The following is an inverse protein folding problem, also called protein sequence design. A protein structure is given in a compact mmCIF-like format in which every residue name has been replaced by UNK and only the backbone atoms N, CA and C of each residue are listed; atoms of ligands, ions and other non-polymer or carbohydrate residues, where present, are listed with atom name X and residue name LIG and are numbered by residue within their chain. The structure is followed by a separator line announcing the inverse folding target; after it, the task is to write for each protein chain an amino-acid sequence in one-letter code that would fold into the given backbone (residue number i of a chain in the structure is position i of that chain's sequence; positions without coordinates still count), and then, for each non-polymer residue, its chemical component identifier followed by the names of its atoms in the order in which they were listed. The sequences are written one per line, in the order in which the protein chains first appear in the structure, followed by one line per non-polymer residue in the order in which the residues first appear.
data_IF_647057560518
#
_entry.id   IF_647057560518
#
_cell.length_a   1.000
_cell.length_b   1.000
_cell.length_c   1.000
_cell.angle_alpha   90.00
_cell.angle_beta   90.00
_cell.angle_gamma   90.00
#
_symmetry.space_group_name_H-M   'P 1'
#
loop_
_entity.id
_entity.type
_entity.pdbx_description
1 polymer ?
#
# COMPACT_ATOMS: atom_id res chain seq x y z
N UNK A 1 18.16 -0.72 8.90
CA UNK A 1 16.59 -0.37 9.01
C UNK A 1 16.08 -0.45 7.92
N UNK A 2 15.08 -1.76 7.97
CA UNK A 2 14.48 -2.76 6.90
C UNK A 2 12.98 -1.86 6.48
N UNK A 3 13.16 -0.86 5.66
CA UNK A 3 12.05 -0.14 4.92
C UNK A 3 10.94 -1.29 4.45
N UNK A 4 10.59 -2.15 5.10
CA UNK A 4 9.78 -3.51 4.07
C UNK A 4 8.03 -2.86 4.88
N UNK A 5 8.06 -1.94 4.46
CA UNK A 5 6.59 -1.20 4.37
C UNK A 5 5.50 -1.34 3.27
N UNK A 6 5.73 -2.88 2.42
CA UNK A 6 5.61 -3.48 1.79
C UNK A 6 3.95 -3.62 2.16
N UNK A 7 2.92 -2.84 2.11
CA UNK A 7 1.59 -2.68 2.38
C UNK A 7 0.98 -4.78 2.85
N UNK A 8 0.49 -4.69 4.02
CA UNK A 8 -0.31 -5.39 4.65
C UNK A 8 -1.51 -5.91 4.10
N UNK A 9 -2.08 -5.38 2.61
CA UNK A 9 -3.10 -6.00 2.40
C UNK A 9 -2.58 -6.64 1.37
N UNK A 10 -1.34 -7.20 1.11
CA UNK A 10 -0.69 -8.16 -0.04
C UNK A 10 -1.10 -9.41 0.86
N UNK A 11 -0.87 -9.27 1.72
CA UNK A 11 -1.31 -10.68 2.79
C UNK A 11 -2.91 -11.01 2.75
N UNK A 12 -3.52 -9.82 3.40
CA UNK A 12 -4.80 -10.41 3.38
C UNK A 12 -5.13 -10.55 1.82
N UNK A 13 -4.34 -10.12 0.59
CA UNK A 13 -5.36 -10.78 -0.45
C UNK A 13 -4.67 -12.29 -0.91
N UNK A 14 -3.49 -12.80 -0.40
CA UNK A 14 -2.89 -14.32 -0.46
C UNK A 14 -3.84 -14.93 0.91
N UNK A 15 -5.09 -14.43 1.58
CA UNK A 15 -5.70 -15.54 2.61
C UNK A 15 -7.28 -15.95 2.41
N UNK A 16 -7.25 -15.62 0.85
CA UNK A 16 -8.28 -16.70 0.27
C UNK A 16 -7.90 -17.72 -0.35
N UNK A 17 -6.36 -18.01 -0.24
CA UNK A 17 -5.86 -19.33 -0.77
C UNK A 17 -6.00 -20.26 0.10
N UNK A 18 -6.45 -20.07 1.25
CA UNK A 18 -6.50 -21.26 2.01
C UNK A 18 -7.94 -21.30 2.50
N UNK A 19 -8.60 -20.34 2.45
CA UNK A 19 -10.19 -20.16 3.56
C UNK A 19 -11.53 -20.32 2.92
N UNK A 20 -12.32 -21.29 3.60
CA UNK A 20 -13.58 -21.63 3.01
C UNK A 20 -15.05 -20.52 2.96
N UNK A 21 -14.77 -19.19 3.70
CA UNK A 21 -15.79 -17.72 3.25
C UNK A 21 -15.36 -17.12 2.21
N UNK A 22 -16.70 -17.00 1.33
CA UNK A 22 -16.84 -16.24 0.63
C UNK A 22 -15.76 -14.59 0.30
N UNK A 23 -16.15 -14.26 1.94
CA UNK A 23 -16.19 -12.73 2.29
C UNK A 23 -14.77 -12.65 2.76
N UNK A 24 -14.12 -12.08 2.33
CA UNK A 24 -12.83 -11.26 3.32
C UNK A 24 -12.68 -9.87 4.00
N UNK A 25 -12.53 -10.02 4.96
CA UNK A 25 -12.57 -9.42 5.71
C UNK A 25 -10.93 -8.82 6.18
N UNK A 26 -11.11 -7.32 5.80
CA UNK A 26 -9.52 -6.74 6.23
C UNK A 26 -9.75 -5.60 7.41
N UNK A 27 -9.22 -5.80 8.38
CA UNK A 27 -8.94 -4.71 9.69
C UNK A 27 -8.36 -3.98 9.35
N UNK A 28 -9.43 -2.47 9.39
CA UNK A 28 -8.43 -1.12 9.25
C UNK A 28 -8.80 -0.48 10.69
N UNK A 29 -7.97 0.33 11.19
CA UNK A 29 -7.69 1.34 12.09
C UNK A 29 -9.28 2.27 11.58
N UNK A 30 -10.02 2.94 12.42
CA UNK A 30 -11.38 3.71 11.74
C UNK A 30 -11.60 3.35 10.54
N UNK A 31 -11.70 1.96 9.89
CA UNK A 31 -12.30 1.56 8.52
C UNK A 31 -11.07 2.39 7.49
N UNK A 32 -10.08 2.57 7.62
CA UNK A 32 -9.42 3.37 6.85
C UNK A 32 -10.02 4.84 6.31
N UNK A 33 -11.00 5.67 6.73
CA UNK A 33 -11.48 6.83 6.66
C UNK A 33 -11.17 7.87 6.87
N UNK A 34 -10.04 7.82 7.83
CA UNK A 34 -8.64 8.71 8.80
C UNK A 34 -7.76 8.75 8.23
N UNK A 35 -7.40 8.08 7.65
CA UNK A 35 -6.08 7.66 7.28
C UNK A 35 -5.92 8.28 5.82
N UNK A 36 -4.62 9.25 5.05
CA UNK A 36 -4.18 9.87 4.26
C UNK A 36 -3.06 8.90 3.73
N UNK A 37 -2.59 8.09 2.90
CA UNK A 37 -1.38 8.36 2.18
C UNK A 37 -0.85 8.53 1.01
N UNK A 38 0.02 8.27 0.64
CA UNK A 38 1.27 9.49 0.03
C UNK A 38 1.64 8.39 -0.72
N UNK A 39 1.98 7.05 -1.36
CA UNK A 39 2.80 6.10 -1.55
C UNK A 39 3.80 6.51 -2.64
N UNK A 40 5.33 6.14 -2.59
CA UNK A 40 6.54 6.48 -3.90
C UNK A 40 6.63 5.42 -4.07
N UNK A 41 6.80 5.51 -5.39
CA UNK A 41 7.65 4.31 -6.49
C UNK A 41 9.02 4.05 -5.96
N UNK A 42 9.42 2.66 -5.32
CA UNK A 42 10.89 2.69 -4.79
C UNK A 42 11.90 2.75 -5.95
N UNK A 43 11.60 2.75 -7.19
CA UNK A 43 12.50 3.03 -8.76
C UNK A 43 12.64 4.95 -8.17
N UNK A 44 11.88 5.34 -7.94
CA UNK A 44 12.07 6.99 -8.29
C UNK A 44 13.06 7.40 -7.13
N UNK A 45 12.45 6.96 -5.78
CA UNK A 45 13.71 7.09 -4.73
C UNK A 45 14.96 6.44 -4.79
N UNK A 46 14.97 5.40 -5.37
CA UNK A 46 16.78 4.95 -5.80
C UNK A 46 17.16 5.84 -6.95
N UNK A 47 16.23 6.55 -8.00
CA UNK A 47 16.95 7.40 -8.66
C UNK A 47 17.40 9.09 -8.42
N UNK A 48 16.54 9.11 -6.94
CA UNK A 48 16.27 10.40 -6.29
C UNK A 48 17.85 9.94 -5.34
N UNK A 49 18.31 9.01 -4.62
CA UNK A 49 19.41 8.62 -4.30
C UNK A 49 20.97 9.03 -4.90
N UNK A 50 20.77 8.49 -6.32
CA UNK A 50 21.46 8.31 -7.33
C UNK A 50 22.16 9.96 -7.29
N UNK A 51 21.05 10.50 -7.42
CA UNK A 51 21.10 12.00 -8.35
C UNK A 51 21.30 13.06 -6.72
N UNK A 52 21.73 12.60 -5.75
CA UNK A 52 21.75 13.52 -4.60
C UNK A 52 23.04 13.01 -4.57
N UNK A 53 23.48 12.48 -4.81
CA UNK A 53 25.57 12.17 -4.94
C UNK A 53 26.06 13.29 -6.27
N UNK A 54 25.34 13.21 -7.04
CA UNK A 54 25.50 14.27 -8.51
C UNK A 54 25.66 15.82 -8.34
N UNK A 55 24.48 16.11 -7.15
CA UNK A 55 23.92 17.31 -7.35
C UNK A 55 24.91 17.83 -5.88
N UNK A 56 26.19 19.47 -6.35
CA UNK A 56 26.97 20.04 -5.58
C UNK A 56 25.98 20.00 -3.93
N UNK A 57 24.51 20.83 -4.36
CA UNK A 57 23.78 21.30 -3.35
C UNK A 57 22.78 20.35 -2.23
N UNK A 58 23.02 18.80 -2.46
CA UNK A 58 22.35 18.23 -2.10
C UNK A 58 23.31 17.97 -0.06
N UNK A 59 24.33 18.08 -0.19
CA UNK A 59 25.06 17.67 1.19
C UNK A 59 24.10 18.18 2.86
N UNK A 60 23.88 17.46 3.60
CA UNK A 60 23.69 18.38 4.81
C UNK A 60 21.65 18.53 4.75
N UNK A 61 21.34 18.41 3.84
CA UNK A 61 19.52 18.31 3.53
C UNK A 61 19.33 17.27 3.56
N UNK A 62 17.91 17.00 3.93
CA UNK A 62 17.20 16.16 4.46
C UNK A 62 15.84 16.60 3.32
N UNK A 63 15.68 15.52 2.23
CA UNK A 63 14.24 15.38 1.65
C UNK A 63 13.35 14.02 1.69
N UNK A 64 12.27 14.63 1.49
CA UNK A 64 10.96 13.63 1.81
C UNK A 64 10.87 13.03 0.32
N UNK A 65 10.52 11.87 0.47
CA UNK A 65 10.29 10.66 -0.43
C UNK A 65 8.99 10.52 -0.48
N UNK A 66 8.51 11.68 -1.38
CA UNK A 66 6.85 11.72 -1.39
C UNK A 66 5.97 11.32 -3.25
N UNK A 67 5.07 10.37 -3.21
CA UNK A 67 4.40 10.14 -4.45
C UNK A 67 3.70 10.93 -5.03
N UNK A 68 3.41 11.19 -6.20
CA UNK A 68 2.72 12.53 -6.77
C UNK A 68 1.34 12.36 -6.34
N UNK A 69 0.11 11.20 -6.05
CA UNK A 69 -0.99 11.33 -5.64
C UNK A 69 -0.83 11.22 -4.15
N UNK A 70 -2.21 11.73 -3.46
CA UNK A 70 -2.47 11.70 -2.17
C UNK A 70 -4.05 10.80 -2.23
N UNK A 71 -4.30 9.27 -1.59
CA UNK A 71 -4.99 8.00 -1.55
C UNK A 71 -5.54 8.52 0.17
N UNK A 72 -7.30 8.04 0.08
CA UNK A 72 -7.80 7.72 1.42
C UNK A 72 -7.78 6.38 1.20
N UNK A 73 -6.89 5.72 2.48
CA UNK A 73 -6.57 4.40 2.50
C UNK A 73 -7.90 3.58 2.73
N UNK A 74 -8.84 4.13 2.96
CA UNK A 74 -9.77 2.09 2.64
C UNK A 74 -10.17 2.39 1.23
N UNK A 75 -10.29 3.66 0.22
CA UNK A 75 -10.46 3.81 -1.15
C UNK A 75 -9.45 2.95 -1.89
N UNK A 76 -8.07 3.19 -1.01
CA UNK A 76 -6.81 3.07 -1.81
C UNK A 76 -7.10 1.38 -1.65
N UNK A 77 -7.18 0.36 -0.31
CA UNK A 77 -7.36 -0.71 -0.01
C UNK A 77 -8.41 -1.57 -1.19
N UNK A 78 -9.80 -0.90 -1.33
CA UNK A 78 -10.79 -1.36 -2.20
C UNK A 78 -10.43 -1.06 -3.47
N UNK A 79 -9.42 -0.05 -4.14
CA UNK A 79 -9.48 -0.42 -5.58
C UNK A 79 -8.24 -1.61 -5.24
N UNK A 80 -7.14 -1.84 -4.69
CA UNK A 80 -5.97 -2.80 -4.66
C UNK A 80 -6.76 -4.35 -5.29
N UNK A 81 -8.37 -4.27 -4.30
CA UNK A 81 -9.06 -5.53 -3.95
C UNK A 81 -9.59 -5.28 -5.59
N UNK A 82 -10.10 -4.57 -5.61
CA UNK A 82 -10.92 -4.72 -7.29
C UNK A 82 -9.95 -4.76 -8.03
N UNK A 83 -8.58 -4.51 -8.53
CA UNK A 83 -7.82 -4.97 -9.38
C UNK A 83 -7.31 -6.23 -9.19
N UNK A 84 -7.52 -7.17 -8.45
CA UNK A 84 -7.14 -8.07 -7.95
C UNK A 84 -8.74 -9.04 -8.31
N UNK A 85 -9.73 -8.42 -8.90
CA UNK A 85 -11.00 -9.57 -9.50
C UNK A 85 -11.54 -9.22 -8.18
N UNK A 86 -11.59 -9.03 -7.41
CA UNK A 86 -12.62 -9.23 -6.13
C UNK A 86 -13.96 -8.41 -6.27
N UNK A 87 -14.88 -8.66 -6.09
CA UNK A 87 -16.15 -8.36 -6.25
C UNK A 87 -16.53 -7.91 -4.72
N UNK A 88 -17.52 -6.40 -4.99
CA UNK A 88 -17.71 -5.33 -4.07
C UNK A 88 -18.43 -6.22 -3.08
N UNK A 89 -19.24 -7.27 -2.68
CA UNK A 89 -19.90 -8.22 -2.07
C UNK A 89 -18.44 -8.97 -1.20
N UNK A 90 -17.65 -9.31 -2.13
CA UNK A 90 -16.40 -10.36 -1.33
C UNK A 90 -15.86 -9.61 -0.79
N UNK A 91 -15.67 -7.89 -0.08
CA UNK A 91 -14.94 -7.46 0.15
C UNK A 91 -15.86 -6.64 1.46
N UNK A 92 -15.09 -6.75 2.58
CA UNK A 92 -15.49 -5.75 4.09
C UNK A 92 -14.22 -5.40 5.10
N UNK A 93 -14.75 -3.78 4.61
CA UNK A 93 -13.69 -3.19 5.45
C UNK A 93 -14.15 -3.37 7.04
N UNK A 94 -13.58 -3.72 8.05
CA UNK A 94 -13.84 -3.80 9.45
C UNK A 94 -13.09 -3.04 10.44
N UNK A 95 -13.58 -2.74 11.28
CA UNK A 95 -12.99 -2.14 12.52
C UNK A 95 -11.58 -3.34 13.30
N UNK A 96 -10.76 -2.69 13.63
CA UNK A 96 -10.00 -3.18 14.44
C UNK A 96 -10.60 -4.03 15.79
N UNK A 97 -10.87 -4.95 15.51
CA UNK A 97 -11.59 -6.27 16.54
C UNK A 97 -10.83 -6.31 17.91
N UNK A 98 -11.13 -6.87 19.03
CA UNK A 98 -10.57 -7.53 19.82
C UNK A 98 -10.09 -9.04 19.56
N UNK A 99 -10.48 -9.90 18.48
CA UNK A 99 -10.16 -10.83 18.08
C UNK A 99 -8.70 -10.73 17.37
N UNK A 100 -8.81 -9.46 16.20
CA UNK A 100 -7.97 -9.44 15.23
C UNK A 100 -6.45 -9.15 16.54
N UNK A 101 -7.04 -8.29 17.43
CA UNK A 101 -6.00 -7.60 18.41
C UNK A 101 -4.72 -8.91 18.58
N UNK A 102 -6.15 -9.61 19.71
CA UNK A 102 -5.28 -11.26 19.78
C UNK A 102 -4.99 -11.88 19.01
N UNK A 103 -5.12 -12.24 17.61
CA UNK A 103 -4.43 -12.67 16.65
C UNK A 103 -3.02 -11.89 16.56
N UNK A 104 -3.23 -10.84 16.28
CA UNK A 104 -1.95 -9.90 15.97
C UNK A 104 -0.75 -10.05 17.23
N UNK A 105 -0.96 -9.92 18.32
CA UNK A 105 -0.25 -10.63 19.13
C UNK A 105 0.14 -12.16 19.52
N UNK A 106 -0.77 -12.75 19.30
CA UNK A 106 -0.37 -14.06 18.91
C UNK A 106 0.69 -14.64 17.69
N UNK A 107 0.82 -13.73 16.39
CA UNK A 107 1.08 -13.69 15.57
C UNK A 107 2.50 -13.39 15.70
N UNK A 108 2.71 -12.05 16.76
CA UNK A 108 4.10 -11.48 17.24
C UNK A 108 4.79 -12.41 18.21
N UNK A 109 3.86 -13.11 18.84
CA UNK A 109 4.62 -13.68 20.07
C UNK A 109 5.23 -15.29 19.28
N UNK A 110 4.43 -15.72 18.32
CA UNK A 110 4.71 -17.30 17.79
C UNK A 110 6.11 -16.66 16.76
N UNK A 111 5.67 -15.77 15.81
CA UNK A 111 6.65 -15.36 14.93
C UNK A 111 8.09 -14.53 15.34
N UNK A 112 9.03 -14.99 15.75
CA UNK A 112 10.31 -14.66 16.49
C UNK A 112 11.04 -14.06 15.57
N UNK A 113 11.19 -13.99 14.32
CA UNK A 113 11.48 -13.57 12.96
C UNK A 113 10.97 -12.80 12.53
N UNK A 114 10.42 -11.46 11.64
CA UNK A 114 10.13 -10.26 10.91
C UNK A 114 8.29 -11.22 11.06
N UNK A 115 7.69 -10.76 11.85
CA UNK A 115 6.47 -11.13 12.11
C UNK A 115 5.62 -10.38 10.87
N UNK A 116 4.31 -10.98 10.10
CA UNK A 116 3.91 -10.29 9.07
C UNK A 116 2.64 -9.69 9.41
N UNK A 117 2.24 -9.86 10.81
CA UNK A 117 1.79 -9.06 11.61
C UNK A 117 2.45 -8.41 13.23
N UNK A 118 2.36 -7.19 13.29
CA UNK A 118 3.00 -7.00 14.65
C UNK A 118 2.45 -5.34 15.04
N UNK A 119 2.33 -5.21 16.27
CA UNK A 119 1.83 -3.45 16.47
C UNK A 119 2.85 -2.69 15.98
N UNK A 120 3.79 -2.82 16.26
CA UNK A 120 4.31 -1.46 14.99
C UNK A 120 4.12 -1.74 13.78
N UNK A 121 4.19 -2.46 13.45
CA UNK A 121 3.60 -2.26 11.89
C UNK A 121 1.86 -1.84 11.44
N UNK A 122 1.23 -1.96 12.51
CA UNK A 122 0.21 -1.36 12.43
C UNK A 122 0.19 0.01 13.12
N UNK A 123 0.78 0.52 13.65
CA UNK A 123 1.11 1.80 14.25
C UNK A 123 1.89 2.32 13.16
N UNK A 124 2.72 2.00 12.54
CA UNK A 124 3.18 2.55 10.91
C UNK A 124 2.41 2.45 10.11
N UNK A 125 1.47 1.81 9.56
CA UNK A 125 0.08 1.88 8.74
C UNK A 125 -0.85 2.78 8.39
N UNK A 126 -1.21 2.90 10.10
CA UNK A 126 -2.62 4.10 10.00
C UNK A 126 -2.36 5.46 10.28
N UNK A 127 -0.91 5.77 10.57
CA UNK A 127 -1.08 7.11 10.76
C UNK A 127 -1.32 7.81 9.42
N UNK A 128 -1.49 9.26 8.96
CA UNK A 128 -2.16 10.35 8.20
C UNK A 128 -0.38 10.56 7.41
N UNK A 129 -0.20 10.58 6.01
CA UNK A 129 1.19 10.89 5.86
C UNK A 129 1.04 12.54 5.55
N UNK A 130 2.18 13.14 6.27
CA UNK A 130 1.95 14.86 6.74
C UNK A 130 3.63 14.85 6.13
N UNK A 131 3.69 16.42 5.08
CA UNK A 131 4.49 16.88 4.94
C UNK A 131 5.51 17.86 5.72
N UNK A 132 6.59 17.30 5.68
CA UNK A 132 7.25 18.54 6.48
C UNK A 132 7.51 19.81 6.79
N UNK A 133 7.75 19.98 4.67
CA UNK A 133 7.93 20.78 4.37
C UNK A 133 9.59 21.47 3.87
N UNK A 134 10.03 20.04 3.60
CA UNK A 134 11.55 19.84 3.52
C UNK A 134 11.34 19.69 1.83
N UNK A 135 12.41 20.18 0.85
CA UNK A 135 12.52 19.37 -0.42
C UNK A 135 11.98 18.19 -0.74
N UNK A 136 11.77 18.26 -2.00
CA UNK A 136 10.79 16.76 -1.98
C UNK A 136 11.74 16.10 -3.68
N UNK A 137 11.68 14.97 -3.98
CA UNK A 137 12.38 14.06 -5.19
C UNK A 137 12.30 14.73 -6.34
N UNK A 138 11.01 15.76 -6.49
CA UNK A 138 11.03 16.48 -7.76
C UNK A 138 12.07 17.72 -8.01
N UNK A 139 12.77 18.32 -6.45
CA UNK A 139 13.97 18.72 -6.69
C UNK A 139 15.47 18.40 -6.92
N UNK A 140 15.50 16.97 -6.85
CA UNK A 140 16.40 15.74 -7.22
C UNK A 140 16.40 15.72 -8.65
N UNK A 141 15.37 16.32 -9.52
CA UNK A 141 15.47 16.08 -10.66
C UNK A 141 14.69 14.79 -11.31
N UNK A 142 14.09 14.07 -10.00
CA UNK A 142 13.09 13.08 -10.46
C UNK A 142 11.90 13.45 -10.76
N UNK A 143 11.90 12.53 -11.89
CA UNK A 143 10.11 12.41 -12.39
C UNK A 143 9.25 11.31 -11.85
N UNK A 144 8.50 11.66 -11.17
CA UNK A 144 7.57 11.19 -10.08
C UNK A 144 6.42 10.13 -11.05
N UNK A 145 6.65 8.42 -10.85
CA UNK A 145 5.77 7.80 -11.43
C UNK A 145 4.61 7.49 -10.77
N UNK A 146 3.09 7.19 -11.54
CA UNK A 146 2.01 7.31 -10.98
C UNK A 146 1.67 5.93 -10.34
N UNK A 147 0.72 5.83 -9.28
CA UNK A 147 0.85 4.44 -8.53
C UNK A 147 -0.35 3.69 -9.42
N UNK A 148 -1.02 4.34 -10.44
CA UNK A 148 -1.94 3.88 -11.49
C UNK A 148 -1.04 3.55 -12.66
N UNK A 149 -0.06 3.70 -13.20
CA UNK A 149 0.82 3.43 -13.79
C UNK A 149 1.26 1.61 -13.67
N UNK A 150 1.51 1.13 -12.43
CA UNK A 150 2.42 0.60 -11.78
C UNK A 150 1.83 -0.51 -11.00
N UNK A 151 0.32 -0.27 -10.24
CA UNK A 151 -0.33 -1.17 -9.44
C UNK A 151 -0.34 -2.34 -10.42
N UNK A 152 -0.88 -2.49 -11.74
CA UNK A 152 -1.20 -3.80 -12.19
C UNK A 152 -0.09 -4.57 -12.51
N UNK A 153 1.36 -4.44 -12.36
CA UNK A 153 2.52 -5.03 -12.44
C UNK A 153 2.87 -5.88 -10.83
N UNK A 154 2.51 -4.91 -9.86
CA UNK A 154 2.74 -5.28 -8.52
C UNK A 154 1.67 -6.48 -7.81
N UNK A 155 0.51 -6.24 -8.48
CA UNK A 155 -0.33 -7.21 -7.51
C UNK A 155 -0.57 -8.30 -8.79
N UNK A 156 -0.17 -8.21 -10.07
CA UNK A 156 -0.57 -9.50 -10.63
C UNK A 156 -0.52 -10.62 -9.85
N UNK A 157 0.48 -11.10 -9.51
CA UNK A 157 1.23 -12.72 -8.53
C UNK A 157 -0.36 -12.70 -7.87
N UNK A 158 -1.51 -12.14 -7.21
CA UNK A 158 -2.41 -11.58 -6.18
C UNK A 158 -3.56 -11.53 -7.04
N UNK A 159 -3.57 -11.65 -8.43
CA UNK A 159 -5.10 -11.54 -9.14
C UNK A 159 -5.56 -12.69 -8.90
N UNK A 160 -7.01 -12.64 -8.85
CA UNK A 160 -7.77 -14.43 -9.01
C UNK A 160 -7.70 -14.45 -10.26
N UNK A 161 -7.52 -16.16 -10.44
CA UNK A 161 -7.16 -17.07 -11.76
C UNK A 161 -5.78 -16.47 -12.12
N UNK A 162 -4.90 -15.63 -11.89
CA UNK A 162 -3.75 -15.34 -12.30
C UNK A 162 -2.62 -16.02 -13.48
N UNK A 163 -3.25 -17.36 -13.77
CA UNK A 163 -3.16 -18.22 -14.81
C UNK A 163 -4.02 -18.04 -15.99
N UNK A 164 -5.21 -17.15 -15.59
CA UNK A 164 -5.79 -16.98 -16.75
C UNK A 164 -5.40 -16.04 -17.59
N UNK A 165 -4.92 -16.33 -19.05
CA UNK A 165 -4.83 -15.20 -20.09
C UNK A 165 -5.54 -14.48 -20.22
N UNK A 166 -6.10 -13.22 -20.02
CA UNK A 166 -7.64 -12.31 -20.34
C UNK A 166 -7.07 -11.62 -21.89
N UNK A 167 -8.26 -11.79 -22.75
CA UNK A 167 -8.35 -11.39 -23.37
C UNK A 167 -8.71 -9.54 -22.88
N UNK A 168 -7.91 -8.99 -23.76
CA UNK A 168 -7.95 -6.97 -23.64
C UNK A 168 -9.67 -6.32 -23.66
N UNK A 169 -9.73 -5.89 -22.61
CA UNK A 169 -11.12 -5.75 -21.99
C UNK A 169 -12.07 -6.73 -21.02
N UNK A 170 -11.32 -7.75 -21.65
CA UNK A 170 -12.91 -8.95 -20.77
C UNK A 170 -13.04 -8.60 -19.53
N UNK A 171 -12.75 -7.96 -18.51
CA UNK A 171 -12.83 -8.00 -17.51
C UNK A 171 -12.87 -6.49 -17.26
N UNK A 172 -13.61 -5.69 -16.72
CA UNK A 172 -14.01 -4.39 -16.41
C UNK A 172 -12.76 -3.82 -15.65
N UNK A 173 -11.98 -2.54 -15.79
CA UNK A 173 -10.98 -2.48 -15.03
C UNK A 173 -11.51 -1.24 -14.02
N UNK A 174 -11.16 -1.43 -12.48
CA UNK A 174 -11.83 -0.75 -11.47
C UNK A 174 -11.25 0.94 -11.79
N UNK A 175 -12.64 1.86 -11.45
CA UNK A 175 -12.10 3.33 -11.70
C UNK A 175 -11.26 3.38 -10.82
N UNK A 176 -10.23 4.42 -10.92
CA UNK A 176 -9.14 5.23 -10.48
C UNK A 176 -9.69 5.78 -8.97
N UNK A 177 -8.82 5.29 -7.79
CA UNK A 177 -9.39 5.79 -6.43
C UNK A 177 -9.56 7.79 -6.40
N UNK A 178 -10.34 8.25 -5.66
CA UNK A 178 -10.76 9.65 -5.99
C UNK A 178 -9.78 10.37 -4.72
N UNK A 179 -9.01 10.75 -5.80
CA UNK A 179 -7.41 11.96 -5.17
C UNK A 179 -8.37 12.81 -4.07
N UNK A 180 -7.45 12.21 -2.62
CA UNK A 180 -8.11 13.62 -1.71
C UNK A 180 -7.12 14.85 -2.46
N UNK A 181 -7.61 15.54 -2.72
CA UNK A 181 -7.13 16.99 -3.03
C UNK A 181 -6.27 17.89 -1.59
N UNK A 182 -5.44 18.42 -1.54
CA UNK A 182 -4.91 19.21 -0.56
C UNK A 182 -5.48 20.33 -0.09
#
# INVERSE_FOLDING_TARGET
MHSNCTFSAVHFLAARRFGVSRVVDVPLWGRGQKTIKQPVYIGDVARGIVNSLTIPDCPGKIYEAVGPHRYRLDDLVKWIYFICRYLPSELNLTGMNPIFLARVFFNEYTARVSPFLSFERLECEFPTDTLSGCPTLADLNVKLTKLEDRIHHIVYLYRRMNYYLDGVGEFPEPPNPPLQLN
#
